data_IF_784312073251
#
_entry.id   IF_784312073251
#
_cell.length_a   1.000
_cell.length_b   1.000
_cell.length_c   1.000
_cell.angle_alpha   90.00
_cell.angle_beta   90.00
_cell.angle_gamma   90.00
#
_symmetry.space_group_name_H-M   'P 1'
#
loop_
_entity.id
_entity.type
_entity.pdbx_description
1 polymer ?
#
# COMPACT_ATOMS: atom_id res chain seq x y z
N UNK A 1 8.77 33.09 7.85
CA UNK A 1 9.73 32.83 7.55
C UNK A 1 10.81 31.41 8.16
N UNK A 2 10.50 31.23 9.79
CA UNK A 2 11.40 30.48 10.79
C UNK A 2 10.64 28.99 9.89
N UNK A 3 9.50 28.85 9.52
CA UNK A 3 8.83 27.56 9.04
C UNK A 3 9.79 26.93 8.03
N UNK A 4 9.76 27.73 7.32
CA UNK A 4 10.45 27.51 5.62
C UNK A 4 11.44 26.66 5.69
N UNK A 5 12.28 27.17 6.64
CA UNK A 5 14.10 26.88 6.41
C UNK A 5 14.01 25.58 7.15
N UNK A 6 13.56 25.14 8.36
CA UNK A 6 13.49 24.10 9.06
C UNK A 6 12.97 22.66 8.60
N UNK A 7 11.83 23.04 7.53
CA UNK A 7 11.29 22.23 6.69
C UNK A 7 12.11 21.83 5.73
N UNK A 8 13.48 22.70 5.20
CA UNK A 8 13.73 23.11 4.34
C UNK A 8 15.54 21.99 4.88
N UNK A 9 16.16 22.25 5.70
CA UNK A 9 17.02 21.54 6.41
C UNK A 9 16.90 20.16 6.52
N UNK A 10 15.48 20.18 7.28
CA UNK A 10 15.28 18.66 7.28
C UNK A 10 15.01 17.62 6.12
N UNK A 11 14.49 18.12 5.21
CA UNK A 11 14.84 17.54 3.42
C UNK A 11 16.22 17.13 3.42
N UNK A 12 16.71 18.74 3.78
CA UNK A 12 18.08 18.56 3.11
C UNK A 12 19.05 17.37 3.77
N UNK A 13 19.19 17.36 5.66
CA UNK A 13 19.78 16.57 5.93
C UNK A 13 19.13 14.93 5.81
N UNK A 14 17.97 14.73 5.62
CA UNK A 14 17.32 13.24 5.26
C UNK A 14 18.16 13.03 3.86
N UNK A 15 18.56 13.93 2.59
CA UNK A 15 19.24 13.70 1.71
C UNK A 15 20.44 12.70 1.73
N UNK A 16 20.64 13.94 3.03
CA UNK A 16 22.35 13.65 2.88
C UNK A 16 22.73 12.39 4.01
N UNK A 17 21.48 12.12 4.96
CA UNK A 17 21.81 10.84 5.54
C UNK A 17 21.41 9.94 4.44
N UNK A 18 20.25 9.89 4.07
CA UNK A 18 20.22 9.06 2.70
C UNK A 18 21.11 8.36 1.84
N UNK A 19 22.08 9.72 1.54
CA UNK A 19 23.53 9.85 0.22
C UNK A 19 24.47 8.58 1.38
N UNK A 20 24.80 9.33 3.04
CA UNK A 20 25.32 8.19 3.56
C UNK A 20 25.59 6.82 3.99
N UNK A 21 23.72 6.36 4.10
CA UNK A 21 23.53 5.51 4.68
C UNK A 21 23.23 4.21 3.50
N UNK A 22 23.13 4.86 1.84
CA UNK A 22 22.91 3.76 0.61
C UNK A 22 24.04 3.35 0.40
N UNK A 23 25.30 4.48 0.44
CA UNK A 23 26.54 3.83 0.24
C UNK A 23 27.72 2.79 0.75
N UNK A 24 27.12 2.27 1.94
CA UNK A 24 27.90 1.70 2.39
C UNK A 24 27.19 0.40 2.88
N UNK A 25 26.11 -0.07 2.97
CA UNK A 25 25.41 -1.19 3.40
C UNK A 25 25.47 -2.61 2.63
N UNK A 26 27.34 -3.15 2.58
CA UNK A 26 26.92 -4.47 1.68
C UNK A 26 25.98 -5.52 1.86
N UNK A 27 25.65 -5.65 3.23
CA UNK A 27 24.22 -6.59 3.27
C UNK A 27 22.98 -6.20 3.16
N UNK A 28 22.50 -5.17 2.17
CA UNK A 28 21.68 -4.51 1.77
C UNK A 28 20.73 -5.99 0.83
N UNK A 29 19.65 -6.60 1.73
CA UNK A 29 18.85 -7.58 0.86
C UNK A 29 18.27 -6.83 -0.54
N UNK A 30 17.92 -5.62 -0.45
CA UNK A 30 17.61 -5.10 -1.63
C UNK A 30 18.14 -3.41 -1.79
N UNK A 31 19.11 -3.63 -3.50
CA UNK A 31 19.78 -2.90 -3.68
C UNK A 31 19.03 -1.67 -3.67
N UNK A 32 19.39 -0.16 -3.52
CA UNK A 32 19.14 0.71 -3.82
C UNK A 32 18.89 1.37 -5.07
N UNK A 33 20.01 0.87 -6.12
CA UNK A 33 19.53 1.19 -7.34
C UNK A 33 18.65 0.51 -8.31
N UNK A 34 18.15 -0.55 -7.68
CA UNK A 34 17.36 -1.60 -8.48
C UNK A 34 16.08 -0.77 -7.79
N UNK A 35 15.71 -0.37 -6.72
CA UNK A 35 14.48 0.24 -6.12
C UNK A 35 14.23 2.09 -7.05
N UNK A 36 15.26 2.60 -7.10
CA UNK A 36 15.11 3.56 -7.88
C UNK A 36 14.62 3.72 -9.35
N UNK A 37 15.39 2.44 -10.30
CA UNK A 37 14.90 2.36 -11.45
C UNK A 37 13.70 1.65 -11.69
N UNK A 38 12.81 1.27 -10.74
CA UNK A 38 11.67 0.71 -11.01
C UNK A 38 10.58 1.72 -10.62
N UNK A 39 10.89 2.98 -10.04
CA UNK A 39 10.27 4.00 -9.40
C UNK A 39 9.71 5.14 -10.97
N UNK A 40 8.65 4.57 -11.45
CA UNK A 40 8.24 4.84 -12.68
C UNK A 40 7.11 5.39 -12.72
N UNK A 41 6.06 5.47 -11.88
CA UNK A 41 4.57 5.52 -11.68
C UNK A 41 4.77 7.06 -11.18
N UNK A 42 3.91 7.65 -12.30
CA UNK A 42 4.11 8.96 -11.95
C UNK A 42 2.12 9.62 -11.38
N UNK A 43 1.71 8.70 -11.37
CA UNK A 43 -0.14 8.67 -10.61
C UNK A 43 -0.61 7.85 -9.94
N UNK A 44 -0.67 8.05 -8.58
CA UNK A 44 -1.49 7.78 -8.05
C UNK A 44 -2.88 7.11 -8.05
N UNK A 45 -3.02 6.10 -7.83
CA UNK A 45 -4.88 5.57 -7.23
C UNK A 45 -5.12 6.44 -6.02
N UNK A 46 -5.91 7.32 -6.10
CA UNK A 46 -6.85 8.00 -5.05
C UNK A 46 -8.58 7.50 -4.92
N UNK A 47 -8.75 7.26 -3.41
CA UNK A 47 -10.27 7.32 -2.78
C UNK A 47 -10.90 8.00 -4.08
N UNK A 48 -12.21 7.79 -4.00
CA UNK A 48 -12.86 8.10 -4.93
C UNK A 48 -13.51 9.84 -4.44
N UNK A 49 -13.65 9.68 -3.46
CA UNK A 49 -13.80 11.50 -2.97
C UNK A 49 -12.57 12.75 -3.62
N UNK A 50 -11.16 12.01 -3.70
CA UNK A 50 -10.26 12.71 -4.62
C UNK A 50 -10.83 13.27 -5.97
N UNK A 51 -11.19 12.34 -6.15
CA UNK A 51 -11.46 12.61 -7.81
C UNK A 51 -12.73 13.71 -7.72
N UNK A 52 -13.46 13.97 -7.07
CA UNK A 52 -14.55 14.76 -6.66
C UNK A 52 -14.09 16.62 -6.54
N UNK A 53 -13.08 15.69 -5.44
CA UNK A 53 -12.41 17.44 -4.43
C UNK A 53 -11.59 17.74 -5.85
N UNK A 54 -11.03 16.99 -6.46
CA UNK A 54 -9.58 17.71 -7.55
C UNK A 54 -10.19 18.30 -8.49
N UNK A 55 -9.53 18.66 -9.52
CA UNK A 55 -9.67 19.00 -10.80
C UNK A 55 -8.91 17.78 -11.76
N UNK A 56 -9.52 17.25 -12.99
CA UNK A 56 -9.51 16.41 -13.60
C UNK A 56 -8.22 16.46 -14.82
N UNK A 57 -7.67 17.67 -14.51
CA UNK A 57 -6.06 17.82 -15.03
C UNK A 57 -5.06 17.22 -13.77
N UNK A 58 -5.53 17.44 -12.79
CA UNK A 58 -4.62 17.24 -11.95
C UNK A 58 -4.69 16.03 -11.45
N UNK A 59 -5.51 14.99 -11.31
CA UNK A 59 -5.85 14.17 -11.05
C UNK A 59 -7.00 13.18 -11.84
N UNK A 60 -6.79 12.15 -12.62
CA UNK A 60 -8.01 11.74 -13.00
C UNK A 60 -7.86 10.27 -12.89
N UNK A 61 -9.33 9.45 -12.73
CA UNK A 61 -9.38 7.81 -12.08
C UNK A 61 -8.68 7.47 -13.01
N UNK A 62 -8.34 6.65 -12.95
CA UNK A 62 -7.83 5.63 -14.22
C UNK A 62 -8.75 4.21 -14.12
N UNK A 63 -9.28 4.35 -15.58
CA UNK A 63 -10.08 3.14 -16.13
C UNK A 63 -9.50 1.62 -16.09
N UNK A 64 -9.93 0.55 -15.41
CA UNK A 64 -9.45 -0.25 -15.29
C UNK A 64 -9.55 -1.01 -16.75
N UNK A 65 -8.24 -1.52 -17.25
CA UNK A 65 -7.69 -1.73 -18.31
C UNK A 65 -8.33 -3.39 -18.26
N UNK A 66 -8.85 -3.96 -19.64
CA UNK A 66 -8.99 -5.55 -20.10
C UNK A 66 -7.75 -6.42 -18.97
N UNK A 67 -8.33 -7.06 -18.62
CA UNK A 67 -7.24 -8.06 -17.89
C UNK A 67 -6.59 -7.52 -16.74
N UNK A 68 -6.66 -6.30 -16.45
CA UNK A 68 -5.96 -5.93 -15.35
C UNK A 68 -6.84 -6.23 -13.68
N UNK A 69 -5.93 -6.72 -12.75
CA UNK A 69 -6.30 -7.06 -11.76
C UNK A 69 -5.62 -5.89 -10.77
N UNK A 70 -6.79 -5.62 -10.00
CA UNK A 70 -6.16 -4.74 -8.04
C UNK A 70 -6.42 -5.21 -7.42
N UNK A 71 -5.61 -5.50 -5.85
CA UNK A 71 -5.80 -6.39 -5.09
C UNK A 71 -5.43 -5.44 -4.01
N UNK A 72 -6.24 -5.22 -2.72
CA UNK A 72 -5.97 -4.56 -1.45
C UNK A 72 -5.20 -5.55 -0.39
N UNK A 73 -3.91 -4.94 -0.16
CA UNK A 73 -3.37 -6.12 0.81
C UNK A 73 -3.16 -5.58 2.44
N UNK A 74 -3.29 -6.02 3.15
CA UNK A 74 -3.23 -5.37 4.54
C UNK A 74 -2.03 -5.95 5.67
N UNK A 75 -1.12 -5.50 5.88
CA UNK A 75 -0.65 -6.45 7.49
C UNK A 75 -1.08 -5.21 8.43
N UNK A 76 -1.86 -6.24 9.12
CA UNK A 76 -2.58 -5.68 10.54
C UNK A 76 -1.64 -5.34 11.67
N UNK A 77 -1.58 -4.42 12.04
CA UNK A 77 -0.54 -4.19 13.50
C UNK A 77 -1.97 -4.49 14.67
N UNK A 78 -1.70 -4.50 15.56
CA UNK A 78 -2.55 -4.41 16.77
C UNK A 78 -2.54 -3.02 17.52
N UNK A 79 -3.38 -2.81 18.47
CA UNK A 79 -3.59 -1.40 18.84
C UNK A 79 -2.23 -1.09 20.12
N UNK A 80 -1.27 -0.25 19.67
CA UNK A 80 0.31 -0.26 19.94
C UNK A 80 -0.08 -0.54 21.76
N UNK A 81 0.48 -1.28 22.33
CA UNK A 81 0.90 -1.38 24.06
C UNK A 81 1.70 -0.03 24.32
N UNK A 82 1.99 0.48 25.21
CA UNK A 82 2.63 1.49 25.66
C UNK A 82 4.23 1.08 25.52
N UNK A 83 4.08 -0.13 25.47
CA UNK A 83 6.04 -0.46 25.23
C UNK A 83 6.31 -0.88 23.69
N UNK A 84 5.43 -1.03 22.67
CA UNK A 84 5.43 -0.95 21.25
C UNK A 84 5.00 0.07 20.36
N UNK A 85 5.57 1.36 20.77
CA UNK A 85 4.96 2.58 19.72
C UNK A 85 4.98 2.30 18.36
N UNK A 86 5.47 1.09 17.54
CA UNK A 86 5.62 1.40 16.33
C UNK A 86 4.69 0.21 15.56
N UNK A 87 3.85 -0.19 16.22
CA UNK A 87 3.16 -0.89 15.04
C UNK A 87 2.10 -0.43 14.26
N UNK A 88 2.02 -0.52 12.99
CA UNK A 88 1.37 0.82 12.11
C UNK A 88 0.79 -0.67 11.11
N UNK A 89 -0.90 -0.83 11.22
CA UNK A 89 -1.35 -1.48 10.06
C UNK A 89 -0.98 -0.87 8.82
N UNK A 90 -0.42 -1.76 7.67
CA UNK A 90 -0.05 -1.17 6.01
C UNK A 90 -1.27 -2.08 5.65
N UNK A 91 -1.26 -0.73 4.47
CA UNK A 91 -2.35 -0.77 3.29
C UNK A 91 -1.49 -0.55 1.83
N UNK A 92 -1.54 -1.69 1.09
CA UNK A 92 -1.25 -1.24 -0.18
C UNK A 92 -2.25 -1.69 -1.35
N UNK A 93 -2.27 -1.18 -2.52
CA UNK A 93 -3.06 -1.25 -3.77
C UNK A 93 -1.93 -1.51 -4.49
N UNK A 94 -2.51 -2.93 -5.26
CA UNK A 94 -1.57 -3.75 -6.25
C UNK A 94 -2.37 -3.43 -7.28
N UNK A 95 -1.92 -2.92 -8.35
CA UNK A 95 -2.43 -2.99 -9.82
C UNK A 95 -1.44 -4.23 -10.80
N UNK A 96 -2.19 -4.90 -10.88
CA UNK A 96 -1.15 -6.33 -11.98
C UNK A 96 -1.88 -5.97 -13.26
N UNK A 97 -1.15 -5.56 -14.44
CA UNK A 97 -1.28 -5.56 -15.48
C UNK A 97 -0.80 -6.61 -16.56
N UNK A 98 -1.50 -6.73 -17.14
CA UNK A 98 -1.11 -8.63 -18.14
C UNK A 98 -0.15 -7.65 -19.08
N UNK A 99 1.31 -8.79 -19.79
CA UNK A 99 1.66 -8.53 -20.75
C UNK A 99 1.58 -9.30 -21.57
N UNK A 100 2.19 -9.22 -23.00
CA UNK A 100 1.76 -10.28 -24.16
C UNK A 100 2.80 -11.66 -24.35
N UNK A 101 3.23 -11.85 -23.59
CA UNK A 101 3.92 -13.15 -22.46
C UNK A 101 3.08 -13.99 -21.65
N UNK A 102 1.82 -13.50 -21.41
CA UNK A 102 0.91 -13.95 -20.42
C UNK A 102 1.84 -14.07 -18.72
N UNK A 103 2.51 -12.68 -18.42
CA UNK A 103 2.90 -12.30 -17.57
C UNK A 103 2.16 -11.20 -16.46
N UNK A 104 2.60 -10.87 -15.86
CA UNK A 104 2.07 -9.42 -14.67
C UNK A 104 2.89 -8.77 -14.70
N UNK A 105 3.08 -7.07 -15.07
CA UNK A 105 2.96 -6.20 -14.37
C UNK A 105 2.97 -5.94 -12.76
N UNK A 106 3.35 -5.74 -12.10
CA UNK A 106 2.89 -5.50 -10.90
C UNK A 106 3.09 -4.10 -10.54
N UNK A 107 2.49 -3.13 -10.43
CA UNK A 107 2.35 -1.81 -9.72
C UNK A 107 1.46 -1.45 -8.66
N UNK A 108 2.61 -0.71 -7.87
CA UNK A 108 2.16 -0.34 -6.14
C UNK A 108 1.39 1.26 -6.30
N UNK A 109 0.04 1.18 -6.85
CA UNK A 109 -0.33 2.73 -6.88
C UNK A 109 -0.94 3.60 -5.71
N UNK A 110 -0.80 2.90 -4.42
CA UNK A 110 -1.19 3.07 -2.84
C UNK A 110 -0.48 2.73 -1.96
N UNK A 111 -0.31 3.47 -1.31
CA UNK A 111 0.10 2.83 0.39
C UNK A 111 -0.11 4.04 1.28
N UNK A 112 -0.19 3.41 2.40
CA UNK A 112 -0.77 4.15 3.33
C UNK A 112 -0.57 3.22 5.08
N UNK A 113 -0.17 3.80 5.96
CA UNK A 113 0.39 3.47 7.16
C UNK A 113 -0.91 4.25 7.83
N UNK A 114 -1.61 3.59 9.26
CA UNK A 114 -2.00 3.51 10.17
C UNK A 114 -2.04 3.13 11.77
N UNK A 115 -1.69 4.14 12.64
CA UNK A 115 -1.80 3.49 14.24
C UNK A 115 -2.95 3.63 14.44
N UNK A 116 -2.96 2.33 15.45
CA UNK A 116 -4.63 1.81 16.36
C UNK A 116 -5.76 1.49 15.15
N UNK A 117 -7.01 1.44 15.86
CA UNK A 117 -7.95 1.49 15.41
C UNK A 117 -8.39 0.03 15.74
N UNK A 118 -10.28 -0.08 16.05
CA UNK A 118 -10.32 -1.69 16.32
C UNK A 118 -10.42 -2.49 14.83
N UNK A 119 -10.89 -3.95 14.90
CA UNK A 119 -10.51 -4.37 14.27
C UNK A 119 -11.48 -4.33 13.40
N UNK A 120 -13.24 -3.70 13.66
CA UNK A 120 -14.19 -3.18 12.89
C UNK A 120 -13.96 -1.92 11.88
N UNK A 121 -13.36 -0.92 12.48
CA UNK A 121 -12.22 0.32 12.04
C UNK A 121 -11.85 -0.05 10.67
N UNK A 122 -11.01 -0.80 10.99
CA UNK A 122 -9.52 -1.44 10.08
C UNK A 122 -10.13 -2.42 9.11
N UNK A 123 -11.20 -3.19 9.16
CA UNK A 123 -12.04 -4.01 8.06
C UNK A 123 -12.72 -3.16 7.24
N UNK A 124 -13.67 -1.79 7.89
CA UNK A 124 -14.30 -1.20 7.45
C UNK A 124 -13.79 -0.23 5.92
N UNK A 125 -12.22 0.17 6.85
CA UNK A 125 -11.24 1.04 5.59
C UNK A 125 -10.88 0.07 4.44
N UNK A 126 -10.57 -1.05 5.05
CA UNK A 126 -10.08 -1.88 4.15
C UNK A 126 -11.22 -2.16 2.86
N UNK A 127 -12.31 -2.07 3.30
CA UNK A 127 -13.63 -2.67 2.67
C UNK A 127 -14.35 -1.22 1.63
N UNK A 128 -14.14 0.10 2.25
CA UNK A 128 -13.86 1.45 1.60
C UNK A 128 -13.08 1.29 0.42
N UNK A 129 -11.74 1.16 0.92
CA UNK A 129 -10.37 1.48 -0.36
C UNK A 129 -11.09 -0.20 -1.73
N UNK A 130 -11.38 -1.21 -1.01
CA UNK A 130 -11.96 -2.30 -1.99
C UNK A 130 -12.52 -1.91 -2.73
N UNK A 131 -13.84 -0.85 -2.56
CA UNK A 131 -14.91 -0.95 -4.19
C UNK A 131 -14.18 0.83 -4.79
N UNK A 132 -13.64 1.45 -3.63
CA UNK A 132 -13.50 2.82 -4.29
C UNK A 132 -12.52 2.71 -5.21
N UNK A 133 -11.35 1.60 -5.37
CA UNK A 133 -10.45 1.72 -6.01
C UNK A 133 -10.83 0.25 -7.11
N UNK A 134 -12.04 0.07 -6.85
CA UNK A 134 -12.30 -0.81 -7.91
C UNK A 134 -11.51 -2.29 -7.71
N UNK A 135 -11.32 -2.58 -6.60
CA UNK A 135 -10.63 -3.87 -6.29
C UNK A 135 -10.84 -5.45 -6.78
N UNK A 136 -10.56 -6.48 -7.12
CA UNK A 136 -11.03 -7.47 -7.18
C UNK A 136 -10.93 -8.47 -6.06
N UNK A 137 -9.57 -8.02 -4.89
CA UNK A 137 -9.39 -8.86 -3.69
C UNK A 137 -8.82 -8.51 -2.93
N UNK A 138 -8.55 -9.20 -2.00
CA UNK A 138 -8.25 -8.72 -0.60
C UNK A 138 -7.33 -9.36 -0.05
N UNK A 139 -5.99 -9.35 0.36
CA UNK A 139 -4.76 -10.04 0.71
C UNK A 139 -4.99 -9.72 1.89
N UNK A 140 -4.74 -10.79 2.72
CA UNK A 140 -4.67 -10.08 4.31
C UNK A 140 -4.14 -11.32 5.40
N UNK A 141 -3.16 -11.41 6.14
CA UNK A 141 -2.29 -12.47 7.31
C UNK A 141 -3.63 -12.26 8.14
N UNK A 142 -4.32 -13.90 8.24
CA UNK A 142 -5.25 -14.19 9.42
C UNK A 142 -4.36 -14.42 10.38
N UNK A 143 -2.72 -14.65 10.59
CA UNK A 143 -2.81 -15.11 11.61
C UNK A 143 -2.97 -14.03 13.02
N UNK A 144 -2.47 -14.56 14.12
CA UNK A 144 -2.82 -13.28 15.24
C UNK A 144 -4.40 -12.19 15.35
N UNK A 145 -3.82 -10.88 15.20
CA UNK A 145 -4.82 -10.00 15.00
C UNK A 145 -5.81 -9.96 13.43
N UNK A 146 -5.05 -10.09 12.82
CA UNK A 146 -5.82 -10.08 11.51
C UNK A 146 -7.29 -11.04 11.07
N UNK A 147 -6.70 -12.47 12.11
CA UNK A 147 -7.96 -13.07 12.28
C UNK A 147 -9.33 -11.99 12.69
N UNK A 148 -9.48 -11.22 13.46
CA UNK A 148 -10.46 -10.20 13.70
C UNK A 148 -10.75 -9.00 12.82
N UNK A 149 -9.76 -9.08 12.04
CA UNK A 149 -10.58 -8.31 11.33
C UNK A 149 -11.06 -8.96 10.04
N UNK A 150 -10.48 -9.92 9.74
CA UNK A 150 -10.91 -10.97 8.93
C UNK A 150 -12.67 -11.30 9.00
N UNK A 151 -12.67 -11.54 9.92
CA UNK A 151 -14.28 -11.96 10.85
C UNK A 151 -15.46 -11.24 10.73
N UNK A 152 -14.89 -8.97 10.60
CA UNK A 152 -15.37 -8.51 10.51
C UNK A 152 -15.67 -8.18 8.85
N UNK A 153 -14.83 -8.20 7.74
CA UNK A 153 -14.77 -8.36 6.49
C UNK A 153 -15.57 -9.45 5.92
N UNK A 154 -15.50 -10.25 6.44
CA UNK A 154 -16.87 -11.63 6.28
C UNK A 154 -18.20 -11.77 7.00
N UNK A 155 -18.75 -10.39 7.38
CA UNK A 155 -19.77 -9.93 7.68
C UNK A 155 -20.23 -8.45 7.08
N UNK A 156 -21.39 -8.40 7.09
CA UNK A 156 -22.05 -6.93 6.74
C UNK A 156 -21.53 -6.28 7.96
N UNK A 157 -20.81 -5.02 6.82
CA UNK A 157 -20.02 -3.71 7.38
C UNK A 157 -21.05 -2.06 7.21
N UNK A 158 -21.31 -1.62 8.15
CA UNK A 158 -22.06 -0.35 8.02
C UNK A 158 -21.01 0.98 8.55
N UNK A 159 -20.74 1.73 6.99
CA UNK A 159 -20.05 3.06 7.82
C UNK A 159 -21.38 3.57 8.25
N UNK A 160 -21.14 4.30 9.72
CA UNK A 160 -21.89 5.29 10.31
C UNK A 160 -22.05 6.34 9.47
N UNK A 161 -20.99 6.54 9.37
CA UNK A 161 -20.81 8.39 8.75
C UNK A 161 -21.60 8.26 7.75
N UNK A 162 -21.70 7.61 6.72
CA UNK A 162 -22.09 7.96 5.45
C UNK A 162 -23.45 7.02 5.13
N UNK A 163 -23.78 5.97 5.94
CA UNK A 163 -24.98 5.21 6.10
C UNK A 163 -24.90 3.71 5.11
N UNK A 164 -23.68 3.93 4.15
CA UNK A 164 -23.32 2.65 3.34
C UNK A 164 -23.22 1.49 4.13
N UNK A 165 -23.89 0.14 3.23
CA UNK A 165 -23.73 -1.02 3.86
C UNK A 165 -23.07 -1.66 3.00
N UNK A 166 -22.00 -2.24 3.35
CA UNK A 166 -21.10 -3.25 2.66
C UNK A 166 -21.33 -4.25 2.78
N UNK A 167 -21.53 -5.53 2.06
CA UNK A 167 -22.13 -6.95 2.51
C UNK A 167 -20.42 -7.50 2.22
N UNK A 168 -20.85 -8.53 3.51
CA UNK A 168 -19.75 -9.53 3.76
C UNK A 168 -19.23 -9.92 2.57
N UNK A 169 -17.86 -10.56 2.44
CA UNK A 169 -16.90 -11.15 1.30
C UNK A 169 -16.88 -12.34 1.85
N UNK A 170 -16.50 -12.81 1.09
CA UNK A 170 -16.02 -14.87 1.68
C UNK A 170 -14.51 -14.97 0.96
N UNK A 171 -13.97 -16.38 1.06
CA UNK A 171 -12.59 -16.69 0.97
C UNK A 171 -12.72 -17.14 -0.10
N UNK A 172 -11.66 -17.34 -1.01
CA UNK A 172 -11.28 -17.82 -2.31
C UNK A 172 -10.70 -19.20 -2.02
N UNK A 173 -8.97 -19.43 -1.20
CA UNK A 173 -8.19 -20.37 -0.83
C UNK A 173 -8.54 -21.21 0.11
N UNK A 174 -8.97 -20.32 0.87
CA UNK A 174 -9.06 -21.38 2.62
C UNK A 174 -10.96 -22.16 2.74
N UNK A 175 -11.29 -23.15 2.91
CA UNK A 175 -12.81 -23.60 2.78
C UNK A 175 -13.08 -23.29 4.06
N UNK A 176 -12.12 -23.32 5.57
CA UNK A 176 -12.49 -23.49 6.78
C UNK A 176 -12.55 -21.77 6.93
N UNK A 177 -11.74 -20.58 6.36
CA UNK A 177 -12.10 -19.60 6.42
C UNK A 177 -13.31 -18.96 5.97
N UNK A 178 -13.50 -19.61 4.62
CA UNK A 178 -14.92 -19.19 3.91
C UNK A 178 -16.34 -19.56 4.94
N UNK A 179 -16.21 -20.76 5.17
CA UNK A 179 -17.26 -21.50 6.24
C UNK A 179 -17.38 -20.59 7.45
N UNK A 180 -16.65 -19.32 7.93
CA UNK A 180 -16.72 -18.19 9.11
C UNK A 180 -17.88 -16.99 8.42
N UNK A 181 -18.29 -17.27 7.01
CA UNK A 181 -19.01 -16.13 6.76
C UNK A 181 -19.95 -16.03 7.56
N UNK A 182 -20.80 -14.71 7.58
CA UNK A 182 -22.10 -14.19 8.78
C UNK A 182 -22.50 -13.29 7.98
N UNK A 183 -22.33 -12.87 6.77
CA UNK A 183 -22.99 -11.66 6.03
C UNK A 183 -24.56 -12.09 5.75
N UNK A 184 -25.87 -11.58 5.02
CA UNK A 184 -26.89 -12.05 5.02
C UNK A 184 -27.10 -12.28 3.31
N UNK A 185 -25.90 -11.95 2.73
CA UNK A 185 -26.35 -12.52 1.66
C UNK A 185 -26.30 -13.98 1.24
N UNK A 186 -27.19 -14.66 0.37
CA UNK A 186 -27.33 -16.12 -0.22
C UNK A 186 -26.11 -16.35 -1.00
N UNK A 187 -25.58 -15.70 -1.82
CA UNK A 187 -24.13 -15.75 -2.80
C UNK A 187 -23.50 -14.59 -2.35
N UNK A 188 -22.30 -15.02 -1.65
CA UNK A 188 -21.58 -13.75 -1.55
C UNK A 188 -19.92 -13.87 -2.19
N UNK A 189 -19.75 -12.48 -2.57
CA UNK A 189 -18.59 -12.55 -3.45
C UNK A 189 -17.21 -12.98 -2.67
N UNK A 190 -16.81 -13.67 -3.64
CA UNK A 190 -15.35 -14.58 -2.93
C UNK A 190 -14.22 -13.67 -3.48
N UNK A 191 -13.70 -12.95 -2.48
CA UNK A 191 -12.74 -11.68 -2.64
C UNK A 191 -11.83 -12.14 -2.07
N UNK A 192 -11.50 -12.41 -0.75
CA UNK A 192 -10.96 -12.44 -0.39
C UNK A 192 -9.79 -13.66 0.38
N UNK A 193 -8.05 -13.45 -0.27
CA UNK A 193 -7.48 -14.83 -0.41
C UNK A 193 -6.80 -14.63 1.57
N UNK A 194 -7.20 -15.51 2.49
CA UNK A 194 -6.67 -15.36 3.51
C UNK A 194 -5.15 -16.52 3.78
N UNK A 195 -4.33 -15.75 3.83
CA UNK A 195 -2.76 -15.53 4.07
C UNK A 195 -2.14 -16.32 5.40
N UNK A 196 -1.47 -17.16 5.74
CA UNK A 196 -0.74 -17.59 7.01
C UNK A 196 1.08 -17.13 6.60
N UNK A 197 1.16 -16.20 7.42
CA UNK A 197 2.76 -15.25 7.01
C UNK A 197 3.21 -16.63 8.06
N UNK A 198 3.95 -17.78 7.83
CA UNK A 198 5.52 -17.98 8.50
C UNK A 198 6.72 -17.75 8.24
N UNK A 199 7.51 -17.97 8.52
CA UNK A 199 9.01 -17.59 8.53
C UNK A 199 9.56 -17.90 7.00
N UNK A 200 8.93 -18.92 6.63
CA UNK A 200 9.23 -19.95 5.29
C UNK A 200 8.83 -18.80 4.43
N UNK A 201 7.32 -18.72 4.24
CA UNK A 201 6.32 -18.07 3.23
C UNK A 201 6.49 -16.65 3.44
N UNK A 202 7.76 -15.83 4.49
CA UNK A 202 7.70 -14.45 4.39
C UNK A 202 9.44 -14.12 3.60
N UNK A 203 10.28 -15.28 3.71
CA UNK A 203 11.42 -15.13 3.40
C UNK A 203 11.25 -15.40 1.37
N UNK A 204 10.13 -16.48 1.40
CA UNK A 204 9.72 -16.85 -0.20
C UNK A 204 9.50 -15.36 -0.92
N UNK A 205 8.52 -14.58 -0.07
CA UNK A 205 7.84 -13.23 -0.71
C UNK A 205 9.29 -12.34 -0.70
N UNK A 206 9.71 -12.32 0.32
CA UNK A 206 11.02 -11.32 0.26
C UNK A 206 12.00 -11.33 -1.64
N UNK A 207 12.45 -13.21 -1.05
CA UNK A 207 13.12 -13.37 -2.52
C UNK A 207 12.47 -13.22 -3.99
N UNK A 208 11.25 -13.07 -4.06
CA UNK A 208 10.16 -13.09 -4.98
C UNK A 208 9.99 -11.55 -5.21
N UNK A 209 9.93 -10.76 -3.97
CA UNK A 209 9.99 -8.70 -4.19
C UNK A 209 11.51 -8.67 -4.64
N UNK A 210 12.16 -9.14 -4.40
CA UNK A 210 13.52 -8.97 -5.17
C UNK A 210 14.01 -9.01 -6.93
N UNK A 211 13.45 -10.39 -6.87
CA UNK A 211 13.40 -10.74 -7.94
C UNK A 211 12.61 -10.18 -8.98
N UNK A 212 10.99 -9.83 -8.90
CA UNK A 212 10.64 -8.43 -9.16
C UNK A 212 10.98 -7.11 -9.51
N UNK A 213 11.49 -6.85 -8.65
CA UNK A 213 12.59 -5.17 -8.88
C UNK A 213 13.53 -5.52 -10.08
N UNK A 214 14.44 -6.50 -9.48
CA UNK A 214 15.81 -6.99 -9.95
C UNK A 214 15.43 -7.27 -12.29
N UNK A 215 14.42 -7.56 -12.14
CA UNK A 215 13.75 -7.88 -13.75
C UNK A 215 12.81 -6.71 -13.96
N UNK A 216 12.66 -5.56 -13.63
CA UNK A 216 11.37 -4.59 -13.93
C UNK A 216 10.18 -4.83 -13.88
N UNK A 217 9.87 -6.02 -12.95
CA UNK A 217 8.25 -6.46 -13.22
C UNK A 217 7.49 -5.70 -12.42
N UNK A 218 8.02 -5.46 -10.57
CA UNK A 218 7.41 -4.52 -10.02
C UNK A 218 7.53 -2.89 -10.34
N UNK A 219 6.78 -2.05 -10.12
CA UNK A 219 6.88 -0.66 -10.47
C UNK A 219 6.32 0.20 -9.14
N UNK A 220 7.09 1.34 -8.68
CA UNK A 220 6.72 2.03 -7.21
C UNK A 220 6.19 3.35 -8.39
N UNK A 221 6.00 4.18 -7.55
CA UNK A 221 5.17 5.31 -7.67
C UNK A 221 6.78 5.96 -7.57
N UNK A 222 6.95 7.59 -8.01
CA UNK A 222 7.75 8.52 -8.24
C UNK A 222 8.45 8.89 -6.64
N UNK A 223 9.53 9.54 -6.98
CA UNK A 223 9.65 10.24 -5.55
C UNK A 223 8.78 11.24 -4.99
N UNK A 224 8.39 12.11 -4.12
CA UNK A 224 7.84 12.92 -3.97
C UNK A 224 7.91 14.59 -4.42
N UNK A 225 9.67 14.62 -4.59
CA UNK A 225 10.12 15.57 -5.54
C UNK A 225 9.80 15.38 -6.83
N UNK A 226 10.29 14.65 -7.82
CA UNK A 226 9.98 13.99 -9.28
C UNK A 226 8.53 14.54 -9.23
N UNK A 227 7.31 13.92 -8.49
CA UNK A 227 6.35 14.43 -8.31
C UNK A 227 5.84 15.75 -8.12
N UNK A 228 6.21 16.53 -7.24
CA UNK A 228 6.04 17.88 -7.22
C UNK A 228 6.68 18.73 -8.55
N UNK A 229 8.11 18.43 -9.03
CA UNK A 229 8.57 19.05 -10.02
C UNK A 229 7.91 19.32 -11.53
N UNK A 230 7.06 17.49 -11.83
CA UNK A 230 5.83 17.41 -12.07
C UNK A 230 4.43 18.20 -12.65
N UNK A 231 4.08 17.89 -11.38
CA UNK A 231 2.97 18.81 -10.96
C UNK A 231 2.93 20.59 -10.99
N UNK A 232 4.18 20.95 -10.54
CA UNK A 232 4.45 22.32 -10.49
C UNK A 232 4.34 22.94 -11.96
N UNK A 233 4.40 22.19 -13.25
CA UNK A 233 3.71 22.50 -14.45
C UNK A 233 2.26 23.14 -14.62
N UNK A 234 1.61 22.38 -13.79
CA UNK A 234 -0.04 22.23 -14.11
C UNK A 234 -0.26 24.21 -13.34
N UNK A 235 -0.97 24.48 -13.91
CA UNK A 235 -1.38 26.22 -13.09
C UNK A 235 -2.67 25.66 -11.66
N UNK A 236 -3.40 24.70 -12.41
CA UNK A 236 -4.63 24.19 -11.16
C UNK A 236 -4.13 23.59 -10.30
N UNK A 237 -2.53 22.86 -10.11
CA UNK A 237 -2.10 22.13 -9.06
C UNK A 237 -1.16 23.25 -8.18
N UNK A 238 -0.91 24.48 -9.15
CA UNK A 238 0.01 25.53 -8.63
C UNK A 238 -1.32 26.35 -7.41
N UNK A 239 -2.23 26.25 -7.98
CA UNK A 239 -3.50 27.17 -6.92
C UNK A 239 -3.96 26.37 -6.02
N UNK A 240 -3.72 25.41 -5.96
CA UNK A 240 -4.18 24.45 -4.46
C UNK A 240 -3.73 25.53 -3.18
N UNK A 241 -4.54 24.56 -2.43
CA UNK A 241 -3.47 25.07 -0.76
C UNK A 241 -2.33 23.97 -0.74
N UNK A 242 -1.89 24.49 0.69
CA UNK A 242 -0.55 23.19 0.90
C UNK A 242 -1.01 22.12 1.43
N UNK A 243 -2.48 22.11 2.31
CA UNK A 243 -2.93 21.09 2.59
C UNK A 243 -3.42 20.04 1.30
N UNK A 244 -3.92 20.15 0.91
CA UNK A 244 -4.61 19.74 -0.76
C UNK A 244 -3.41 18.72 -1.31
N UNK A 245 -2.16 19.97 -1.47
CA UNK A 245 -0.85 19.59 -2.36
C UNK A 245 -0.37 18.04 -1.49
N UNK A 246 0.16 18.38 0.09
CA UNK A 246 0.21 17.55 0.99
C UNK A 246 -1.02 16.28 0.58
N UNK A 247 -1.89 16.39 0.41
CA UNK A 247 -3.07 15.12 0.38
C UNK A 247 -2.71 14.29 -0.75
N UNK A 248 -2.29 14.91 -1.68
CA UNK A 248 -1.84 14.73 -3.54
C UNK A 248 -0.86 13.60 -3.02
N UNK A 249 0.56 14.41 -2.33
CA UNK A 249 1.83 13.55 -2.25
C UNK A 249 1.77 12.45 -1.15
N UNK A 250 0.90 12.09 -0.38
CA UNK A 250 0.90 10.87 0.90
C UNK A 250 1.65 9.62 0.40
N UNK A 251 0.62 8.78 -1.16
CA UNK A 251 0.95 8.04 -1.74
C UNK A 251 2.50 7.72 -2.02
N UNK A 252 3.16 9.12 -2.86
CA UNK A 252 4.73 9.29 -3.12
C UNK A 252 5.23 9.25 -1.57
N UNK A 253 5.28 9.81 -0.88
CA UNK A 253 6.11 10.13 0.36
C UNK A 253 5.91 8.52 0.68
N UNK A 254 5.17 7.78 0.93
CA UNK A 254 4.54 6.91 1.82
C UNK A 254 5.72 5.69 0.89
N UNK A 255 5.44 5.57 -0.47
CA UNK A 255 6.15 5.20 -1.44
C UNK A 255 8.30 4.82 -1.11
N UNK A 256 8.13 6.47 -0.90
CA UNK A 256 9.70 6.42 -0.25
C UNK A 256 10.17 6.23 0.59
N UNK A 257 9.03 6.19 2.12
CA UNK A 257 9.16 5.50 3.58
C UNK A 257 9.26 4.07 2.89
N UNK A 258 8.38 3.55 2.21
CA UNK A 258 9.04 2.38 1.74
C UNK A 258 9.90 1.88 1.47
N UNK A 259 10.98 2.46 0.37
CA UNK A 259 12.09 2.09 -0.18
C UNK A 259 12.97 2.52 1.01
N UNK A 260 12.89 3.08 1.89
CA UNK A 260 14.08 3.43 2.69
C UNK A 260 13.60 2.38 4.02
N UNK A 261 12.76 1.54 4.33
CA UNK A 261 12.60 0.51 4.82
C UNK A 261 13.40 -0.69 4.19
N UNK A 262 12.89 -0.93 2.81
CA UNK A 262 13.75 -2.22 2.13
C UNK A 262 15.23 -1.87 1.85
N UNK A 263 15.36 -0.81 1.96
CA UNK A 263 16.76 -0.62 1.59
C UNK A 263 17.60 -1.43 3.13
N UNK A 264 17.06 -0.47 4.22
CA UNK A 264 17.33 -0.75 5.10
C UNK A 264 17.47 -2.10 6.23
N UNK A 265 16.64 -3.22 4.96
CA UNK A 265 16.21 -4.70 5.71
C UNK A 265 17.98 -5.59 5.01
N UNK A 266 18.12 -6.06 6.31
CA UNK A 266 19.20 -6.51 6.49
C UNK A 266 19.13 -8.61 5.87
N UNK A 267 20.09 -9.26 5.37
CA UNK A 267 19.69 -10.75 5.29
C UNK A 267 20.88 -11.23 6.32
N UNK A 268 20.68 -12.04 6.71
CA UNK A 268 21.28 -12.74 7.59
C UNK A 268 21.12 -14.68 7.45
N UNK A 269 21.99 -15.07 7.28
CA UNK A 269 21.98 -16.50 6.77
C UNK A 269 22.33 -17.02 8.67
N UNK A 270 21.46 -16.96 9.21
CA UNK A 270 21.56 -18.73 10.43
C UNK A 270 21.99 -19.65 10.02
N UNK A 271 23.48 -19.40 9.99
CA UNK A 271 24.38 -20.75 9.70
C UNK A 271 24.05 -21.50 10.77
N UNK A 272 22.93 -22.66 10.35
CA UNK A 272 23.22 -23.84 11.37
C UNK A 272 24.81 -24.64 11.01
N UNK A 273 25.61 -25.00 12.14
CA UNK A 273 26.72 -25.55 12.07
C UNK A 273 25.74 -26.99 11.81
#
# INVERSE_FOLDING_TARGET
EEMTESTFDAIKFSMELEALFYGENENAFFDYESLLKVRKIKQALYPKDFYQKFDSKIIKYPEKATGEIRIVTADIAVMGSKKNRNDATAIFILQLVPTKDGQYIRNVLYSENFEGGHTEEQALKIRKLFEDMECDYIVIDTNGVGIGVYDNLVSDLVDETTGIMYEGLTCINDPEMAARYKGNSKFPQKAIYSIKATMAFNSQCAFALRDSITRGKLRLLLSEQEYRANMNQTKQYKDLSADDKVDLEIPFIQTTLLVNELVNLEYSTNGSD
#
